data_IF_094639758745
#
_entry.id   IF_094639758745
#
_cell.length_a   1.000
_cell.length_b   1.000
_cell.length_c   1.000
_cell.angle_alpha   90.00
_cell.angle_beta   90.00
_cell.angle_gamma   90.00
#
_symmetry.space_group_name_H-M   'P 1'
#
loop_
_entity.id
_entity.type
_entity.pdbx_description
1 polymer ?
#
# COMPACT_ATOMS: atom_id res chain seq x y z
N UNK A 1 15.83 4.68 -6.91
CA UNK A 1 14.59 5.61 -7.00
C UNK A 1 13.62 5.24 -7.84
N UNK A 2 12.42 5.84 -7.95
CA UNK A 2 11.44 5.23 -8.53
C UNK A 2 11.07 6.36 -9.45
N UNK A 3 10.48 6.48 -10.82
CA UNK A 3 10.14 7.33 -11.49
C UNK A 3 8.87 7.53 -11.55
N UNK A 4 7.67 6.12 -11.25
CA UNK A 4 6.46 5.92 -10.84
C UNK A 4 6.24 6.44 -9.36
N UNK A 5 5.10 7.02 -8.61
CA UNK A 5 4.64 6.28 -7.52
C UNK A 5 3.02 6.68 -7.76
N UNK A 6 2.50 5.67 -7.11
CA UNK A 6 1.24 5.84 -6.60
C UNK A 6 1.04 6.20 -4.84
N UNK A 7 -0.11 6.91 -4.69
CA UNK A 7 -0.35 7.56 -3.56
C UNK A 7 -1.95 7.66 -3.17
N UNK A 8 -2.07 7.01 -2.27
CA UNK A 8 -3.07 6.37 -1.76
C UNK A 8 -3.53 7.34 -0.18
N UNK A 9 -4.96 8.08 0.00
CA UNK A 9 -4.72 9.01 1.02
C UNK A 9 -5.87 8.47 0.96
N UNK A 10 -5.93 8.11 3.01
CA UNK A 10 -7.28 7.70 3.31
C UNK A 10 -7.80 7.84 4.47
N UNK A 11 -8.28 8.21 5.39
CA UNK A 11 -9.18 7.99 6.47
C UNK A 11 -9.20 7.21 7.19
N UNK A 12 -8.80 6.62 8.47
CA UNK A 12 -9.28 6.01 9.29
C UNK A 12 -10.33 6.27 10.32
N UNK A 13 -11.34 5.57 10.14
CA UNK A 13 -12.28 5.65 11.40
C UNK A 13 -11.82 5.24 12.85
N UNK A 14 -12.60 6.02 13.36
CA UNK A 14 -12.08 6.24 15.17
C UNK A 14 -12.47 4.74 16.08
N UNK A 15 -11.52 4.08 16.46
CA UNK A 15 -11.80 2.71 16.75
C UNK A 15 -11.38 1.67 15.74
N UNK A 16 -11.21 1.64 14.55
CA UNK A 16 -10.93 0.49 13.52
C UNK A 16 -9.69 0.87 13.75
N UNK A 17 -8.89 1.38 13.91
CA UNK A 17 -7.24 0.75 13.71
C UNK A 17 -6.62 -0.06 13.30
N UNK A 18 -7.27 -1.09 14.40
CA UNK A 18 -6.58 -2.51 13.99
C UNK A 18 -6.73 -3.33 12.79
N UNK A 19 -7.99 -3.03 12.23
CA UNK A 19 -8.18 -3.70 11.50
C UNK A 19 -7.11 -3.05 10.18
N UNK A 20 -7.07 -2.00 9.88
CA UNK A 20 -5.97 -1.25 9.04
C UNK A 20 -5.10 -1.35 8.95
N UNK A 21 -3.98 -1.52 10.35
CA UNK A 21 -2.92 -1.81 10.52
C UNK A 21 -2.74 -3.88 10.16
N UNK A 22 -3.68 -4.25 10.28
CA UNK A 22 -3.69 -6.13 10.40
C UNK A 22 -3.38 -6.22 8.84
N UNK A 23 -4.57 -5.17 8.08
CA UNK A 23 -4.36 -5.58 5.90
C UNK A 23 -2.75 -5.37 5.89
N UNK A 24 -2.48 -3.89 6.34
CA UNK A 24 -1.17 -3.76 5.75
C UNK A 24 -0.15 -4.19 6.26
N UNK A 25 0.22 -4.60 7.44
CA UNK A 25 1.34 -5.44 7.80
C UNK A 25 0.85 -6.77 6.90
N UNK A 26 -0.02 -7.63 7.01
CA UNK A 26 0.10 -8.90 6.38
C UNK A 26 0.61 -9.00 4.86
N UNK A 27 0.29 -7.61 4.41
CA UNK A 27 -0.05 -7.43 3.04
C UNK A 27 1.75 -7.03 2.86
N UNK A 28 2.38 -6.54 3.30
CA UNK A 28 3.94 -6.13 3.93
C UNK A 28 4.74 -6.90 3.66
N UNK A 29 4.16 -8.36 4.69
CA UNK A 29 4.67 -10.02 4.93
C UNK A 29 4.91 -10.13 3.49
N UNK A 30 3.93 -10.06 2.60
CA UNK A 30 3.45 -11.17 1.31
C UNK A 30 4.75 -10.24 0.38
N UNK A 31 4.94 -8.63 0.42
CA UNK A 31 5.65 -8.30 -0.19
C UNK A 31 7.05 -8.56 -0.13
N UNK A 32 7.63 -8.93 1.22
CA UNK A 32 8.54 -9.43 1.47
C UNK A 32 8.69 -10.69 1.18
N UNK A 33 7.79 -11.33 1.33
CA UNK A 33 8.53 -13.07 1.43
C UNK A 33 8.53 -13.52 -0.39
N UNK A 34 7.93 -12.94 -1.37
CA UNK A 34 7.60 -12.47 -2.82
C UNK A 34 8.37 -12.08 -3.77
N UNK A 35 8.99 -11.01 -3.49
CA UNK A 35 10.15 -10.29 -4.25
C UNK A 35 8.91 -9.27 -5.14
N UNK A 36 8.42 -8.42 -4.52
CA UNK A 36 7.50 -7.15 -5.07
C UNK A 36 8.36 -6.47 -5.65
N UNK A 37 7.93 -6.01 -6.85
CA UNK A 37 8.74 -5.86 -8.22
C UNK A 37 8.87 -3.92 -7.42
N UNK A 38 8.00 -3.64 -6.46
CA UNK A 38 8.37 -2.19 -6.45
C UNK A 38 8.50 -2.00 -4.66
N UNK A 39 8.34 -0.38 -4.02
CA UNK A 39 8.06 -0.57 -3.38
C UNK A 39 7.31 0.07 -2.48
N UNK A 40 6.77 -0.44 -1.03
CA UNK A 40 5.60 0.71 -0.51
C UNK A 40 6.59 1.41 0.66
N UNK A 41 5.35 1.97 1.01
CA UNK A 41 5.77 3.02 2.16
C UNK A 41 4.31 3.54 2.58
N UNK A 42 4.49 3.29 3.99
CA UNK A 42 2.73 3.80 5.21
C UNK A 42 3.17 5.09 5.66
N UNK A 43 2.82 5.92 5.74
CA UNK A 43 2.69 6.87 6.42
C UNK A 43 1.45 7.47 7.00
N UNK A 44 1.92 7.41 8.49
CA UNK A 44 0.46 8.47 9.32
C UNK A 44 1.15 10.31 9.46
N UNK A 45 -0.21 10.67 9.46
CA UNK A 45 -0.28 12.13 9.51
C UNK A 45 0.04 12.32 10.66
N UNK A 46 1.10 12.62 11.31
CA UNK A 46 0.83 13.31 13.20
C UNK A 46 1.26 14.66 13.35
N UNK A 47 1.23 15.65 12.74
CA UNK A 47 1.13 17.02 12.74
C UNK A 47 0.71 17.83 11.42
N UNK A 48 -0.37 18.92 11.59
CA UNK A 48 -0.29 19.56 10.06
C UNK A 48 -1.95 19.66 9.16
N UNK A 49 -2.12 18.31 9.76
CA UNK A 49 -3.53 17.65 9.58
C UNK A 49 -4.13 16.63 10.53
N UNK A 50 -4.98 15.64 9.56
CA UNK A 50 -5.85 14.94 10.38
C UNK A 50 -5.20 13.87 10.65
N UNK A 51 -5.06 13.58 12.51
CA UNK A 51 -4.34 12.30 12.29
C UNK A 51 -4.97 11.05 11.94
N UNK A 52 -6.04 11.25 11.84
CA UNK A 52 -6.36 9.57 11.69
C UNK A 52 -6.19 9.44 9.58
N UNK A 53 -5.42 10.57 9.40
CA UNK A 53 -5.27 9.89 8.03
C UNK A 53 -3.89 9.25 7.96
N UNK A 54 -3.79 8.54 6.67
CA UNK A 54 -2.72 7.89 6.28
C UNK A 54 -2.34 7.57 5.09
N UNK A 55 -1.35 7.58 4.24
CA UNK A 55 -1.07 7.79 3.25
C UNK A 55 0.29 6.58 2.66
N UNK A 56 -0.54 5.79 1.86
CA UNK A 56 0.26 4.46 1.32
C UNK A 56 0.68 4.77 -0.41
N UNK A 57 2.38 4.75 -0.07
CA UNK A 57 2.83 5.29 -1.00
C UNK A 57 3.36 3.69 -1.90
N UNK A 58 3.06 3.68 -3.42
CA UNK A 58 3.87 2.52 -4.02
C UNK A 58 4.51 3.14 -5.48
N UNK A 59 6.01 2.81 -4.86
CA UNK A 59 7.25 3.28 -5.87
C UNK A 59 7.33 2.24 -7.13
N UNK A 60 8.01 2.53 -8.38
CA UNK A 60 8.25 1.64 -9.54
C UNK A 60 8.63 2.11 -10.37
N UNK A 61 9.58 1.35 -10.96
CA UNK A 61 10.66 2.20 -12.05
C UNK A 61 9.92 2.22 -13.19
N UNK A 62 9.11 0.82 -13.59
CA UNK A 62 8.58 0.79 -15.27
C UNK A 62 6.77 0.98 -14.64
N UNK A 63 6.28 1.76 -15.29
CA UNK A 63 4.44 1.68 -15.51
C UNK A 63 3.74 0.58 -15.04
N UNK A 64 4.42 -0.51 -16.01
CA UNK A 64 3.76 -1.94 -16.00
C UNK A 64 4.27 -2.91 -14.76
N UNK A 65 4.82 -2.77 -13.69
CA UNK A 65 5.62 -3.30 -13.17
C UNK A 65 4.58 -3.31 -11.82
N UNK A 66 4.07 -1.85 -11.41
CA UNK A 66 2.66 -2.03 -10.18
C UNK A 66 1.93 -2.86 -10.20
N UNK A 67 2.16 -3.76 -8.65
CA UNK A 67 1.24 -5.12 -8.12
C UNK A 67 2.02 -6.03 -8.75
N UNK A 68 2.99 -6.25 -9.20
CA UNK A 68 3.81 -7.56 -9.81
C UNK A 68 4.91 -8.11 -8.62
N UNK A 69 4.45 -9.74 -8.97
CA UNK A 69 5.30 -10.41 -8.21
C UNK A 69 6.17 -11.42 -9.14
N UNK A 70 7.27 -10.99 -9.66
CA UNK A 70 8.03 -11.53 -10.81
C UNK A 70 8.67 -13.37 -10.76
N UNK A 71 7.91 -13.53 -9.67
CA UNK A 71 9.05 -15.09 -8.88
C UNK A 71 7.60 -15.81 -8.94
N UNK A 72 6.42 -15.33 -9.57
CA UNK A 72 5.16 -16.38 -9.27
C UNK A 72 4.31 -15.62 -10.39
N UNK A 73 3.14 -16.52 -10.98
CA UNK A 73 2.19 -15.74 -11.19
C UNK A 73 0.97 -16.28 -9.88
N UNK A 74 0.80 -16.68 -9.36
CA UNK A 74 -0.02 -15.94 -8.17
C UNK A 74 -0.50 -14.67 -7.87
N UNK A 75 -1.48 -14.08 -7.58
CA UNK A 75 -2.07 -12.97 -7.24
C UNK A 75 -1.69 -12.60 -5.73
N UNK A 76 -1.73 -11.22 -5.34
CA UNK A 76 -0.92 -10.91 -3.92
C UNK A 76 -2.68 -11.80 -3.25
N UNK A 77 -3.69 -11.75 -3.54
CA UNK A 77 -4.65 -12.37 -2.99
C UNK A 77 -4.53 -14.05 -2.46
N UNK A 78 -3.68 -14.66 -3.42
CA UNK A 78 -3.13 -16.21 -3.34
C UNK A 78 -2.56 -16.32 -2.56
N UNK A 79 -1.39 -15.17 -2.51
CA UNK A 79 -0.16 -15.46 -1.41
C UNK A 79 -0.49 -14.97 -0.21
N UNK A 80 -1.44 -13.97 0.10
CA UNK A 80 -2.19 -14.01 1.43
C UNK A 80 -2.45 -14.91 1.30
N UNK A 81 -3.39 -15.86 1.44
CA UNK A 81 -4.04 -16.98 1.51
C UNK A 81 -3.40 -18.12 2.11
N UNK A 82 -2.27 -18.46 1.35
CA UNK A 82 -1.26 -19.14 1.50
C UNK A 82 -0.44 -19.15 2.87
N UNK A 83 -0.05 -17.74 3.00
CA UNK A 83 0.58 -17.33 4.25
C UNK A 83 0.06 -17.04 5.42
N UNK A 84 -1.21 -16.65 5.62
CA UNK A 84 -2.32 -16.45 6.72
C UNK A 84 -3.45 -17.34 6.15
N UNK A 85 -4.00 -18.07 5.44
CA UNK A 85 -4.54 -18.84 6.29
C UNK A 85 -6.02 -18.83 4.32
N UNK A 86 -6.79 -20.18 4.08
CA UNK A 86 -7.76 -20.29 3.50
C UNK A 86 -8.73 -19.18 3.78
N UNK A 87 -8.89 -17.96 2.86
CA UNK A 87 -10.24 -17.36 3.07
C UNK A 87 -9.57 -16.03 3.64
N UNK A 88 -8.57 -15.65 4.14
CA UNK A 88 -7.57 -14.55 4.95
C UNK A 88 -8.06 -13.15 4.26
N UNK A 89 -7.75 -13.15 2.86
CA UNK A 89 -7.65 -11.91 2.32
C UNK A 89 -8.82 -10.92 2.10
N UNK A 90 -9.73 -11.89 1.76
CA UNK A 90 -11.00 -11.34 1.80
C UNK A 90 -11.39 -10.98 3.05
N UNK A 91 -11.50 -11.86 4.06
CA UNK A 91 -11.75 -11.64 5.34
C UNK A 91 -11.29 -9.76 5.66
N UNK A 92 -9.53 -9.78 5.12
CA UNK A 92 -8.95 -8.54 6.30
C UNK A 92 -9.02 -7.39 5.21
N UNK A 93 -9.16 -7.94 3.96
CA UNK A 93 -9.76 -6.66 2.75
C UNK A 93 -11.40 -6.12 3.30
N UNK A 94 -11.70 -7.13 3.67
CA UNK A 94 -13.39 -6.21 4.41
C UNK A 94 -13.38 -5.67 5.34
N UNK A 95 -12.62 -6.23 6.52
CA UNK A 95 -12.35 -5.47 7.71
C UNK A 95 -11.80 -4.46 7.02
N UNK A 96 -10.37 -4.72 6.34
CA UNK A 96 -9.92 -2.68 5.98
C UNK A 96 -11.12 -1.48 5.48
N UNK A 97 -10.97 -2.12 4.18
CA UNK A 97 -12.20 -1.41 3.82
C UNK A 97 -13.37 -0.90 4.82
N UNK A 98 -14.16 -1.40 5.18
CA UNK A 98 -14.90 -1.37 6.53
C UNK A 98 -14.37 -0.08 7.34
N UNK A 99 -13.13 -0.40 7.67
CA UNK A 99 -12.36 0.42 8.80
C UNK A 99 -12.14 2.07 8.00
N UNK A 100 -12.48 2.26 6.57
CA UNK A 100 -12.02 4.04 6.32
C UNK A 100 -13.32 4.34 5.77
N UNK A 101 -12.95 6.22 6.08
CA UNK A 101 -14.20 6.61 5.94
C UNK A 101 -14.32 6.44 4.18
N UNK A 102 -15.77 6.87 4.13
CA UNK A 102 -15.94 7.13 2.49
C UNK A 102 -15.87 8.31 2.01
N UNK A 103 -15.41 9.82 3.05
CA UNK A 103 -14.86 10.92 2.46
C UNK A 103 -13.47 11.28 2.50
N UNK A 104 -13.07 12.07 2.09
CA UNK A 104 -10.91 12.23 2.20
C UNK A 104 -10.43 11.46 1.01
N UNK A 105 -11.14 10.52 0.59
CA UNK A 105 -9.93 9.36 -0.37
C UNK A 105 -9.25 10.01 -1.97
N UNK A 106 -8.72 10.02 -1.92
CA UNK A 106 -7.79 10.53 -3.39
C UNK A 106 -6.61 9.13 -3.60
N UNK A 107 -6.58 9.23 -5.23
CA UNK A 107 -5.60 8.57 -5.70
C UNK A 107 -4.94 9.20 -6.22
N UNK A 108 -3.40 9.22 -6.17
CA UNK A 108 -2.72 10.08 -7.03
C UNK A 108 -1.75 9.09 -7.73
N UNK A 109 -1.55 9.44 -9.20
CA UNK A 109 -0.39 9.14 -9.69
C UNK A 109 0.92 10.08 -10.46
N UNK A 110 1.95 10.19 -9.41
CA UNK A 110 2.94 10.72 -9.50
C UNK A 110 4.69 10.15 -10.76
N UNK A 111 4.86 11.23 -11.39
CA UNK A 111 6.26 10.92 -11.92
C UNK A 111 7.54 11.98 -11.99
N UNK A 112 8.00 11.45 -11.41
CA UNK A 112 9.49 12.04 -10.68
C UNK A 112 9.89 12.81 -12.00
N UNK A 113 10.03 14.34 -11.76
CA UNK A 113 10.63 14.74 -12.89
C UNK A 113 12.43 15.16 -12.71
N UNK A 114 13.11 14.64 -13.11
CA UNK A 114 14.29 14.23 -13.18
C UNK A 114 15.27 15.54 -13.18
N UNK A 115 14.53 16.48 -14.31
CA UNK A 115 15.90 17.56 -14.19
C UNK A 115 15.79 18.47 -13.22
N UNK A 116 14.66 18.70 -12.30
CA UNK A 116 14.49 19.37 -10.93
C UNK A 116 14.66 18.95 -9.81
N UNK A 117 14.92 17.19 -9.48
CA UNK A 117 15.23 16.22 -8.97
C UNK A 117 16.73 16.38 -7.87
N UNK A 118 16.79 15.98 -7.16
CA UNK A 118 18.00 15.68 -6.34
C UNK A 118 18.22 13.98 -6.76
N UNK A 119 18.67 13.66 -6.69
CA UNK A 119 19.11 12.49 -6.68
C UNK A 119 20.74 12.02 -5.49
N UNK A 120 20.43 11.28 -4.74
CA UNK A 120 20.87 10.80 -3.55
C UNK A 120 21.26 9.40 -4.03
N UNK A 121 22.77 9.15 -4.17
CA UNK A 121 23.67 7.98 -4.90
C UNK A 121 23.67 7.20 -3.16
#
# INVERSE_FOLDING_TARGET
TFKHMYVWRRFIKPGHEADVYNFLDRGAKVMKAHNYSGIQGVFQVISGGNTNEYIICNGFDKFGEFGKYPDTEKTEAQLYNEMFGEGSYRKDATAYNQALEMWGRSTERLMQMEDLSTQLN
#
